data_IF_320531158657
#
_entry.id   IF_320531158657
#
_cell.length_a   1.000
_cell.length_b   1.000
_cell.length_c   1.000
_cell.angle_alpha   90.00
_cell.angle_beta   90.00
_cell.angle_gamma   90.00
#
_symmetry.space_group_name_H-M   'P 1'
#
loop_
_entity.id
_entity.type
_entity.pdbx_description
1 polymer ?
2 non-polymer ?
3 non-polymer ?
4 water ?
#
# COMPACT_ATOMS: atom_id res chain seq x y z
N UNK A 1 7.78 -20.70 6.52
CA UNK A 1 7.32 -19.28 6.54
C UNK A 1 6.40 -18.98 5.34
N UNK A 2 5.75 -17.84 5.39
CA UNK A 2 4.92 -17.38 4.27
C UNK A 2 5.93 -16.80 3.28
N UNK A 3 5.65 -16.84 2.01
CA UNK A 3 6.46 -16.25 0.98
C UNK A 3 5.64 -15.11 0.36
N UNK A 4 6.17 -13.95 0.38
CA UNK A 4 5.62 -12.77 -0.28
C UNK A 4 6.42 -12.56 -1.55
N UNK A 5 5.73 -12.46 -2.71
CA UNK A 5 6.44 -12.15 -3.97
C UNK A 5 5.90 -10.90 -4.60
N UNK A 6 6.73 -10.06 -5.15
CA UNK A 6 6.47 -8.75 -5.76
C UNK A 6 7.66 -8.14 -6.38
N UNK A 7 7.57 -7.15 -7.21
CA UNK A 7 8.60 -6.44 -7.86
C UNK A 7 9.46 -5.76 -6.69
N UNK A 8 10.64 -5.39 -7.13
CA UNK A 8 11.58 -4.69 -6.19
C UNK A 8 11.26 -3.21 -6.17
N UNK A 9 10.01 -2.91 -5.81
CA UNK A 9 9.52 -1.55 -5.71
C UNK A 9 8.40 -1.61 -4.63
N UNK A 10 8.08 -0.40 -4.21
CA UNK A 10 7.03 -0.22 -3.19
C UNK A 10 5.67 -0.59 -3.87
N UNK A 11 5.40 -0.03 -4.98
CA UNK A 11 4.13 -0.36 -5.74
C UNK A 11 2.85 -0.38 -4.96
N UNK A 12 2.07 -1.48 -4.96
CA UNK A 12 0.87 -1.51 -4.11
C UNK A 12 1.03 -2.46 -2.98
N UNK A 13 2.28 -2.88 -2.63
CA UNK A 13 2.59 -3.88 -1.64
C UNK A 13 3.09 -3.39 -0.27
N UNK A 14 3.26 -2.11 -0.20
CA UNK A 14 3.74 -1.57 1.15
C UNK A 14 2.87 -1.97 2.29
N UNK A 15 1.53 -1.89 2.16
CA UNK A 15 0.63 -2.25 3.26
C UNK A 15 0.82 -3.69 3.67
N UNK A 16 1.10 -4.57 2.66
CA UNK A 16 1.27 -5.96 3.03
C UNK A 16 2.56 -6.20 3.83
N UNK A 17 3.62 -5.62 3.29
CA UNK A 17 4.94 -5.65 4.02
C UNK A 17 4.82 -5.10 5.46
N UNK A 18 4.11 -3.96 5.59
CA UNK A 18 3.85 -3.40 6.94
C UNK A 18 3.06 -4.27 7.83
N UNK A 19 1.94 -4.89 7.30
CA UNK A 19 1.13 -5.76 8.14
C UNK A 19 1.93 -7.02 8.52
N UNK A 20 2.67 -7.66 7.63
CA UNK A 20 3.45 -8.84 8.00
C UNK A 20 4.35 -8.46 9.26
N UNK A 21 4.85 -7.27 9.17
CA UNK A 21 5.75 -6.76 10.25
C UNK A 21 5.06 -6.58 11.56
N UNK A 22 3.94 -5.84 11.53
CA UNK A 22 3.10 -5.54 12.66
C UNK A 22 2.67 -6.74 13.39
N UNK A 23 2.23 -7.78 12.65
CA UNK A 23 1.70 -9.02 13.17
C UNK A 23 2.79 -9.97 13.59
N UNK A 24 4.06 -9.65 13.35
CA UNK A 24 5.12 -10.59 13.79
C UNK A 24 5.09 -11.93 13.03
N UNK A 25 4.62 -11.82 11.81
CA UNK A 25 4.48 -13.01 10.92
C UNK A 25 5.91 -13.39 10.53
N UNK A 26 6.12 -14.67 10.41
CA UNK A 26 7.41 -15.24 9.92
C UNK A 26 7.30 -15.29 8.41
N UNK A 27 8.14 -14.56 7.69
CA UNK A 27 8.01 -14.51 6.23
C UNK A 27 9.37 -14.36 5.55
N UNK A 28 9.45 -14.65 4.29
CA UNK A 28 10.52 -14.43 3.37
C UNK A 28 9.95 -13.75 2.14
N UNK A 29 10.70 -12.89 1.56
CA UNK A 29 10.37 -12.13 0.39
C UNK A 29 11.19 -12.48 -0.83
N UNK A 30 10.45 -12.59 -1.95
CA UNK A 30 11.12 -12.69 -3.24
C UNK A 30 10.90 -11.37 -3.90
N UNK A 31 11.85 -10.57 -4.34
CA UNK A 31 11.66 -9.27 -4.97
C UNK A 31 12.19 -9.44 -6.38
N UNK A 32 11.32 -9.39 -7.39
CA UNK A 32 11.74 -9.66 -8.77
C UNK A 32 12.31 -8.41 -9.39
N UNK A 33 13.30 -8.60 -10.26
CA UNK A 33 13.91 -7.49 -10.98
C UNK A 33 13.08 -7.32 -12.27
N UNK A 34 13.20 -6.12 -12.75
CA UNK A 34 12.63 -5.62 -13.97
C UNK A 34 13.71 -5.06 -14.90
N UNK A 35 13.65 -5.52 -16.14
CA UNK A 35 14.62 -5.03 -17.11
C UNK A 35 14.60 -3.50 -17.13
N UNK A 36 15.77 -2.99 -17.49
CA UNK A 36 15.96 -1.52 -17.69
C UNK A 36 15.50 -1.29 -19.13
N UNK A 37 15.61 -0.08 -19.68
CA UNK A 37 15.03 0.16 -21.01
C UNK A 37 15.74 -0.54 -22.16
N UNK A 38 15.01 -0.71 -23.27
CA UNK A 38 13.64 -0.24 -23.51
C UNK A 38 12.63 -1.36 -23.32
N UNK A 39 13.14 -2.58 -23.18
CA UNK A 39 12.17 -3.69 -23.17
C UNK A 39 11.68 -4.10 -21.82
N UNK A 40 12.19 -3.41 -20.80
CA UNK A 40 11.70 -3.66 -19.41
C UNK A 40 11.50 -5.14 -19.14
N UNK A 41 12.45 -5.98 -19.54
CA UNK A 41 12.39 -7.42 -19.36
C UNK A 41 11.74 -7.84 -18.04
N UNK A 42 10.74 -8.75 -18.16
CA UNK A 42 10.04 -9.28 -16.97
C UNK A 42 10.28 -10.79 -16.88
N UNK A 43 11.27 -11.26 -17.65
CA UNK A 43 11.63 -12.68 -17.73
C UNK A 43 11.72 -13.38 -16.40
N UNK A 44 12.40 -12.78 -15.45
CA UNK A 44 12.55 -13.32 -14.09
C UNK A 44 11.21 -13.76 -13.50
N UNK A 45 10.16 -12.93 -13.68
CA UNK A 45 8.84 -13.31 -13.10
C UNK A 45 8.08 -14.27 -14.03
N UNK A 46 8.01 -13.92 -15.28
CA UNK A 46 7.35 -14.68 -16.36
C UNK A 46 7.85 -16.11 -16.46
N UNK A 47 9.10 -16.35 -16.12
CA UNK A 47 9.64 -17.72 -16.03
C UNK A 47 8.86 -18.55 -15.01
N UNK A 48 8.50 -17.94 -13.88
CA UNK A 48 7.78 -18.70 -12.87
C UNK A 48 6.28 -18.37 -12.75
N UNK A 49 5.79 -17.41 -13.49
CA UNK A 49 4.40 -16.97 -13.36
C UNK A 49 3.38 -18.10 -13.33
N UNK A 50 3.65 -19.15 -14.16
CA UNK A 50 2.73 -20.29 -14.21
C UNK A 50 3.23 -21.48 -13.46
N UNK A 51 4.35 -21.39 -12.76
CA UNK A 51 4.91 -22.58 -12.09
C UNK A 51 4.66 -22.60 -10.62
N UNK A 52 3.96 -21.60 -10.09
CA UNK A 52 3.70 -21.54 -8.66
C UNK A 52 2.40 -22.09 -8.17
N UNK A 53 1.52 -22.57 -9.05
CA UNK A 53 0.24 -23.07 -8.54
C UNK A 53 -0.67 -21.92 -8.09
N UNK A 54 -0.57 -20.74 -8.69
CA UNK A 54 -1.54 -19.67 -8.27
C UNK A 54 -2.80 -19.84 -9.19
N UNK A 55 -3.96 -19.55 -8.67
CA UNK A 55 -5.21 -19.64 -9.53
C UNK A 55 -5.23 -18.57 -10.59
N UNK A 56 -4.94 -17.32 -10.15
CA UNK A 56 -4.87 -16.22 -11.16
C UNK A 56 -3.47 -15.62 -10.91
N UNK A 57 -2.47 -16.06 -11.65
CA UNK A 57 -1.09 -15.60 -11.38
C UNK A 57 -1.03 -14.09 -11.48
N UNK A 58 -0.32 -13.52 -10.44
CA UNK A 58 -0.24 -12.03 -10.39
C UNK A 58 0.86 -11.74 -9.29
N UNK A 59 1.13 -10.47 -9.22
CA UNK A 59 2.08 -9.89 -8.23
C UNK A 59 1.26 -8.74 -7.58
N UNK A 60 1.21 -8.68 -6.29
CA UNK A 60 1.88 -9.53 -5.36
C UNK A 60 1.26 -10.93 -5.24
N UNK A 61 1.92 -11.90 -4.67
CA UNK A 61 1.32 -13.14 -4.30
C UNK A 61 1.76 -13.50 -2.91
N UNK A 62 1.01 -14.19 -2.14
CA UNK A 62 1.37 -14.68 -0.84
C UNK A 62 1.12 -16.20 -0.83
N UNK A 63 2.09 -16.92 -0.35
CA UNK A 63 2.10 -18.34 -0.18
C UNK A 63 2.16 -18.64 1.28
N UNK A 64 1.17 -19.25 1.83
CA UNK A 64 1.12 -19.62 3.23
C UNK A 64 0.85 -21.10 3.30
N UNK A 65 1.91 -21.88 3.07
CA UNK A 65 1.72 -23.35 3.17
C UNK A 65 0.80 -23.79 2.01
N UNK A 66 -0.36 -24.32 2.32
CA UNK A 66 -1.28 -24.75 1.27
C UNK A 66 -2.01 -23.61 0.57
N UNK A 67 -2.11 -22.45 1.20
CA UNK A 67 -2.89 -21.34 0.61
C UNK A 67 -2.00 -20.51 -0.28
N UNK A 68 -2.51 -20.22 -1.46
CA UNK A 68 -1.76 -19.42 -2.43
C UNK A 68 -2.76 -18.33 -2.81
N UNK A 69 -2.38 -17.11 -2.52
CA UNK A 69 -3.25 -15.97 -2.70
C UNK A 69 -2.72 -14.88 -3.56
N UNK A 70 -3.50 -14.27 -4.45
CA UNK A 70 -3.16 -13.14 -5.26
C UNK A 70 -4.25 -12.08 -4.94
N UNK A 71 -4.05 -10.94 -5.46
CA UNK A 71 -4.83 -9.70 -5.37
C UNK A 71 -4.45 -9.01 -4.00
N UNK A 72 -3.85 -7.84 -4.13
CA UNK A 72 -3.42 -7.21 -2.80
C UNK A 72 -4.42 -7.14 -1.71
N UNK A 73 -5.68 -6.70 -1.98
CA UNK A 73 -6.73 -6.64 -0.98
C UNK A 73 -7.00 -7.98 -0.40
N UNK A 74 -7.05 -9.12 -1.16
CA UNK A 74 -7.29 -10.42 -0.68
C UNK A 74 -6.17 -10.90 0.32
N UNK A 75 -4.98 -10.55 0.02
CA UNK A 75 -3.80 -10.86 0.87
C UNK A 75 -4.00 -10.04 2.18
N UNK A 76 -4.38 -8.80 2.03
CA UNK A 76 -4.65 -7.99 3.27
C UNK A 76 -5.70 -8.53 4.17
N UNK A 77 -6.87 -9.09 3.58
CA UNK A 77 -7.95 -9.59 4.42
C UNK A 77 -7.59 -10.96 5.01
N UNK A 78 -6.79 -11.74 4.25
CA UNK A 78 -6.36 -13.07 4.81
C UNK A 78 -5.51 -12.79 6.07
N UNK A 79 -4.54 -11.91 5.93
CA UNK A 79 -3.69 -11.60 7.18
C UNK A 79 -4.56 -10.99 8.29
N UNK A 80 -5.49 -10.10 7.94
CA UNK A 80 -6.46 -9.50 8.88
C UNK A 80 -7.25 -10.52 9.65
N UNK A 81 -7.85 -11.51 8.94
CA UNK A 81 -8.65 -12.54 9.55
C UNK A 81 -7.75 -13.34 10.49
N UNK A 82 -6.58 -13.67 10.08
CA UNK A 82 -5.71 -14.56 10.92
C UNK A 82 -5.32 -13.85 12.20
N UNK A 83 -5.27 -12.53 12.17
CA UNK A 83 -4.76 -11.76 13.30
C UNK A 83 -5.80 -10.88 13.94
N UNK A 84 -7.06 -11.10 13.59
CA UNK A 84 -8.19 -10.36 14.15
C UNK A 84 -8.07 -8.87 13.93
N UNK A 85 -7.73 -8.43 12.72
CA UNK A 85 -7.69 -7.00 12.42
C UNK A 85 -8.78 -6.50 11.51
N UNK A 86 -9.94 -7.02 11.71
CA UNK A 86 -11.20 -6.67 10.96
C UNK A 86 -12.10 -5.82 11.85
N UNK A 87 -13.06 -5.20 11.16
CA UNK A 87 -14.16 -4.48 11.84
C UNK A 87 -14.95 -5.56 12.59
N UNK A 88 -15.48 -5.28 13.74
CA UNK A 88 -16.21 -6.17 14.60
C UNK A 88 -17.69 -5.87 14.72
N UNK A 89 -18.15 -4.73 14.31
CA UNK A 89 -19.58 -4.38 14.30
C UNK A 89 -19.90 -4.03 12.85
N UNK A 90 -21.18 -3.93 12.52
CA UNK A 90 -21.61 -3.58 11.18
C UNK A 90 -21.10 -2.20 10.77
N UNK A 91 -21.14 -1.20 11.64
CA UNK A 91 -20.64 0.13 11.30
C UNK A 91 -19.16 0.03 10.98
N UNK A 92 -18.41 -0.78 11.68
CA UNK A 92 -16.98 -0.89 11.42
C UNK A 92 -16.75 -1.63 10.11
N UNK A 93 -17.54 -2.63 9.83
CA UNK A 93 -17.29 -3.41 8.57
C UNK A 93 -17.50 -2.52 7.39
N UNK A 94 -18.60 -1.74 7.48
CA UNK A 94 -18.92 -0.77 6.45
C UNK A 94 -17.75 0.17 6.16
N UNK A 95 -17.27 0.81 7.27
CA UNK A 95 -16.17 1.77 7.08
C UNK A 95 -14.96 1.10 6.42
N UNK A 96 -14.63 -0.07 6.86
CA UNK A 96 -13.52 -0.85 6.34
C UNK A 96 -13.76 -1.13 4.87
N UNK A 97 -14.92 -1.68 4.55
CA UNK A 97 -15.17 -1.92 3.09
C UNK A 97 -15.11 -0.73 2.20
N UNK A 98 -15.67 0.42 2.48
CA UNK A 98 -15.62 1.65 1.72
C UNK A 98 -14.13 2.11 1.60
N UNK A 99 -13.53 2.13 2.81
CA UNK A 99 -12.15 2.70 2.70
C UNK A 99 -11.22 1.81 1.93
N UNK A 100 -11.32 0.48 2.07
CA UNK A 100 -10.50 -0.42 1.27
C UNK A 100 -10.49 -0.12 -0.16
N UNK A 101 -11.74 0.00 -0.73
CA UNK A 101 -12.02 0.35 -2.08
C UNK A 101 -11.67 1.76 -2.46
N UNK A 102 -11.87 2.71 -1.55
CA UNK A 102 -11.51 4.12 -1.81
C UNK A 102 -9.95 4.26 -1.78
N UNK A 103 -9.28 3.53 -0.93
CA UNK A 103 -7.78 3.63 -0.87
C UNK A 103 -7.21 3.13 -2.18
N UNK A 104 -7.90 2.05 -2.75
CA UNK A 104 -7.42 1.61 -4.09
C UNK A 104 -7.63 2.69 -5.13
N UNK A 105 -8.77 3.29 -5.32
CA UNK A 105 -9.08 4.34 -6.28
C UNK A 105 -8.07 5.52 -6.08
N UNK A 106 -7.78 5.89 -4.84
CA UNK A 106 -6.80 7.01 -4.66
C UNK A 106 -5.38 6.68 -5.13
N UNK A 107 -4.96 5.45 -4.84
CA UNK A 107 -3.67 4.99 -5.33
C UNK A 107 -3.64 4.89 -6.81
N UNK A 108 -4.64 4.35 -7.47
CA UNK A 108 -4.72 4.23 -8.94
C UNK A 108 -4.68 5.58 -9.61
N UNK A 109 -5.37 6.57 -9.06
CA UNK A 109 -5.37 7.93 -9.66
C UNK A 109 -3.95 8.51 -9.55
N UNK A 110 -3.28 8.29 -8.46
CA UNK A 110 -1.91 8.83 -8.38
C UNK A 110 -1.03 8.12 -9.40
N UNK A 111 -1.18 6.83 -9.57
CA UNK A 111 -0.37 6.02 -10.49
C UNK A 111 -0.60 6.45 -11.92
N UNK A 112 -1.85 6.76 -12.25
CA UNK A 112 -2.20 7.24 -13.60
C UNK A 112 -1.36 8.49 -13.93
N UNK A 113 -1.29 9.44 -13.04
CA UNK A 113 -0.56 10.69 -13.27
C UNK A 113 0.95 10.44 -13.43
N UNK A 114 1.48 9.63 -12.53
CA UNK A 114 2.91 9.36 -12.49
C UNK A 114 3.36 8.55 -13.67
N UNK A 115 2.46 7.76 -14.22
CA UNK A 115 2.86 6.96 -15.37
C UNK A 115 2.62 7.66 -16.70
N UNK A 116 1.89 8.76 -16.73
CA UNK A 116 1.60 9.38 -18.02
C UNK A 116 2.80 10.12 -18.56
N UNK A 117 2.98 9.97 -19.87
CA UNK A 117 4.07 10.64 -20.60
C UNK A 117 3.95 12.15 -20.47
N UNK A 118 2.72 12.63 -20.31
CA UNK A 118 2.45 14.06 -20.11
C UNK A 118 2.16 14.43 -18.66
N UNK A 119 3.04 13.98 -17.79
CA UNK A 119 3.11 14.18 -16.35
C UNK A 119 3.19 15.65 -15.90
N UNK A 120 4.15 16.32 -16.50
CA UNK A 120 4.44 17.74 -16.28
C UNK A 120 3.17 18.57 -16.50
N UNK A 121 2.31 18.08 -17.38
CA UNK A 121 0.97 18.68 -17.57
C UNK A 121 -0.06 18.20 -16.54
N UNK A 122 -0.14 16.91 -16.26
CA UNK A 122 -1.10 16.36 -15.30
C UNK A 122 -0.82 16.75 -13.86
N UNK A 123 0.44 16.77 -13.45
CA UNK A 123 0.78 17.17 -12.06
C UNK A 123 0.00 18.34 -11.49
N UNK A 124 0.03 19.46 -12.19
CA UNK A 124 -0.68 20.66 -11.74
C UNK A 124 -2.15 20.38 -11.53
N UNK A 125 -2.77 19.65 -12.47
CA UNK A 125 -4.21 19.36 -12.42
C UNK A 125 -4.56 18.39 -11.30
N UNK A 126 -3.62 17.48 -11.01
CA UNK A 126 -3.80 16.54 -9.90
C UNK A 126 -3.76 17.32 -8.58
N UNK A 127 -2.77 18.18 -8.51
CA UNK A 127 -2.62 19.00 -7.30
C UNK A 127 -3.84 19.87 -7.06
N UNK A 128 -4.47 20.38 -8.10
CA UNK A 128 -5.65 21.25 -7.94
C UNK A 128 -6.76 20.59 -7.13
N UNK A 129 -6.86 19.27 -7.34
CA UNK A 129 -7.93 18.49 -6.71
C UNK A 129 -7.53 17.85 -5.40
N UNK A 130 -6.29 18.00 -5.00
CA UNK A 130 -5.77 17.36 -3.78
C UNK A 130 -6.42 17.80 -2.51
N UNK A 131 -6.68 19.11 -2.32
CA UNK A 131 -7.41 19.56 -1.12
C UNK A 131 -8.74 18.83 -0.97
N UNK A 132 -9.45 18.52 -2.07
CA UNK A 132 -10.75 17.81 -1.88
C UNK A 132 -10.52 16.38 -1.41
N UNK A 133 -9.53 15.70 -1.96
CA UNK A 133 -9.34 14.30 -1.52
C UNK A 133 -8.98 14.21 -0.07
N UNK A 134 -8.08 15.15 0.32
CA UNK A 134 -7.54 15.13 1.71
C UNK A 134 -8.64 15.47 2.69
N UNK A 135 -9.48 16.42 2.38
CA UNK A 135 -10.60 16.84 3.22
C UNK A 135 -11.54 15.69 3.54
N UNK A 136 -11.80 14.87 2.50
CA UNK A 136 -12.75 13.74 2.63
C UNK A 136 -12.12 12.72 3.53
N UNK A 137 -10.85 12.38 3.38
CA UNK A 137 -10.20 11.47 4.35
C UNK A 137 -10.22 12.04 5.79
N UNK A 138 -9.92 13.34 5.91
CA UNK A 138 -9.87 14.03 7.21
C UNK A 138 -11.20 14.09 7.93
N UNK A 139 -12.28 14.38 7.16
CA UNK A 139 -13.62 14.38 7.74
C UNK A 139 -14.04 12.99 8.11
N UNK A 140 -13.61 12.04 7.26
CA UNK A 140 -13.90 10.61 7.63
C UNK A 140 -13.30 10.16 8.93
N UNK A 141 -12.02 10.48 9.13
CA UNK A 141 -11.33 10.08 10.40
C UNK A 141 -11.95 10.78 11.60
N UNK A 142 -12.24 12.05 11.51
CA UNK A 142 -12.82 12.79 12.65
C UNK A 142 -11.85 12.86 13.83
N UNK A 143 -12.34 12.52 14.99
CA UNK A 143 -11.59 12.53 16.23
C UNK A 143 -11.27 11.09 16.61
N UNK A 144 -11.46 10.14 15.67
CA UNK A 144 -11.10 8.73 16.06
C UNK A 144 -9.57 8.54 15.93
N UNK A 145 -9.01 7.63 16.71
CA UNK A 145 -7.59 7.29 16.60
C UNK A 145 -7.23 6.57 15.31
N UNK A 146 -8.22 5.76 14.83
CA UNK A 146 -7.99 4.94 13.58
C UNK A 146 -9.27 5.05 12.71
N UNK A 147 -9.16 4.56 11.49
CA UNK A 147 -10.25 4.75 10.51
C UNK A 147 -11.51 4.00 10.79
N UNK A 148 -11.45 2.82 11.33
CA UNK A 148 -12.63 2.03 11.63
C UNK A 148 -13.33 2.51 12.90
N UNK A 149 -12.58 3.19 13.75
CA UNK A 149 -13.13 3.64 15.03
C UNK A 149 -12.00 3.60 16.09
N UNK A 150 -12.28 2.86 17.14
CA UNK A 150 -11.36 2.75 18.26
C UNK A 150 -10.30 1.69 18.10
N UNK A 151 -10.44 0.77 17.17
CA UNK A 151 -9.60 -0.38 16.92
C UNK A 151 -8.74 -0.17 15.70
N UNK A 152 -7.47 -0.54 15.71
CA UNK A 152 -6.68 -0.55 14.48
C UNK A 152 -7.19 -1.77 13.64
N UNK A 153 -7.33 -1.51 12.34
CA UNK A 153 -7.69 -2.69 11.47
C UNK A 153 -6.73 -2.67 10.31
N UNK A 154 -6.93 -3.66 9.37
CA UNK A 154 -6.05 -3.57 8.19
C UNK A 154 -6.28 -2.35 7.38
N UNK A 155 -7.39 -1.61 7.40
CA UNK A 155 -7.50 -0.49 6.48
C UNK A 155 -6.51 0.69 6.83
N UNK A 156 -6.21 0.72 8.07
CA UNK A 156 -5.25 1.80 8.52
C UNK A 156 -3.91 1.63 7.78
N UNK A 157 -3.52 0.40 7.49
CA UNK A 157 -2.32 0.12 6.68
C UNK A 157 -2.39 0.62 5.29
N UNK A 158 -3.57 0.34 4.59
CA UNK A 158 -3.75 0.92 3.27
C UNK A 158 -3.94 2.44 3.24
N UNK A 159 -4.59 3.07 4.25
CA UNK A 159 -4.73 4.51 4.17
C UNK A 159 -3.39 5.24 4.49
N UNK A 160 -2.66 4.59 5.38
CA UNK A 160 -1.29 5.11 5.73
C UNK A 160 -0.49 5.20 4.46
N UNK A 161 -0.52 4.14 3.63
CA UNK A 161 0.22 4.12 2.37
C UNK A 161 -0.25 5.22 1.47
N UNK A 162 -1.53 5.44 1.27
CA UNK A 162 -2.05 6.51 0.37
C UNK A 162 -1.46 7.88 0.81
N UNK A 163 -1.58 8.15 2.09
CA UNK A 163 -1.17 9.40 2.73
C UNK A 163 0.35 9.62 2.56
N UNK A 164 1.10 8.61 2.91
CA UNK A 164 2.57 8.62 2.79
C UNK A 164 2.92 8.91 1.36
N UNK A 165 2.33 8.15 0.36
CA UNK A 165 2.76 8.40 -1.00
C UNK A 165 2.46 9.85 -1.38
N UNK A 166 1.36 10.40 -0.88
CA UNK A 166 0.96 11.76 -1.32
C UNK A 166 1.88 12.82 -0.68
N UNK A 167 2.35 12.57 0.50
CA UNK A 167 3.27 13.49 1.22
C UNK A 167 4.67 13.38 0.64
N UNK A 168 5.00 12.25 0.01
CA UNK A 168 6.26 12.19 -0.77
C UNK A 168 6.14 13.02 -2.02
N UNK A 169 5.01 12.94 -2.72
CA UNK A 169 4.72 13.65 -3.96
C UNK A 169 4.62 15.16 -3.72
N UNK A 170 3.99 15.55 -2.62
CA UNK A 170 3.69 16.96 -2.28
C UNK A 170 3.76 17.07 -0.77
N UNK A 171 4.94 17.43 -0.30
CA UNK A 171 5.26 17.41 1.11
C UNK A 171 4.33 18.24 1.97
N UNK A 172 3.64 19.21 1.37
CA UNK A 172 2.83 20.15 2.14
C UNK A 172 1.38 19.75 2.32
N UNK A 173 0.99 18.65 1.69
CA UNK A 173 -0.37 18.23 1.56
C UNK A 173 -1.14 17.91 2.80
N UNK A 174 -0.54 17.53 3.89
CA UNK A 174 -1.17 17.22 5.14
C UNK A 174 -1.18 18.41 6.15
N UNK A 175 -0.44 19.46 5.82
CA UNK A 175 -0.34 20.60 6.80
C UNK A 175 -1.67 21.25 7.14
N UNK A 176 -2.68 21.19 6.26
CA UNK A 176 -3.98 21.85 6.57
C UNK A 176 -4.91 20.87 7.18
N UNK A 177 -4.41 19.64 7.42
CA UNK A 177 -5.24 18.58 8.00
C UNK A 177 -4.49 17.86 9.09
N UNK A 178 -4.60 18.44 10.29
CA UNK A 178 -3.88 17.89 11.43
C UNK A 178 -4.31 16.55 11.88
N UNK A 179 -5.58 16.10 11.82
CA UNK A 179 -5.87 14.72 12.29
C UNK A 179 -5.12 13.73 11.39
N UNK A 180 -4.90 14.07 10.17
CA UNK A 180 -4.18 13.23 9.16
C UNK A 180 -2.67 13.21 9.42
N UNK A 181 -2.09 14.35 9.78
CA UNK A 181 -0.68 14.44 10.20
C UNK A 181 -0.54 13.57 11.45
N UNK A 182 -1.43 13.71 12.43
CA UNK A 182 -1.41 12.97 13.63
C UNK A 182 -1.53 11.47 13.37
N UNK A 183 -2.48 11.10 12.50
CA UNK A 183 -2.59 9.63 12.21
C UNK A 183 -1.26 9.07 11.68
N UNK A 184 -0.62 9.70 10.77
CA UNK A 184 0.64 9.29 10.14
C UNK A 184 1.67 9.02 11.29
N UNK A 185 1.73 10.07 12.13
CA UNK A 185 2.67 9.97 13.29
C UNK A 185 2.40 8.81 14.20
N UNK A 186 1.12 8.63 14.55
CA UNK A 186 0.72 7.57 15.44
C UNK A 186 0.99 6.20 14.74
N UNK A 187 0.77 6.18 13.45
CA UNK A 187 1.00 4.83 12.78
C UNK A 187 2.49 4.54 12.81
N UNK A 188 3.30 5.47 12.44
CA UNK A 188 4.77 5.45 12.43
C UNK A 188 5.37 5.29 13.82
N UNK A 189 4.56 5.43 14.86
CA UNK A 189 5.03 5.29 16.25
C UNK A 189 4.85 3.95 16.87
N UNK A 190 4.04 3.08 16.18
CA UNK A 190 3.84 1.72 16.67
C UNK A 190 5.25 1.09 16.64
N UNK A 191 5.52 0.37 17.67
CA UNK A 191 6.87 -0.23 17.87
C UNK A 191 7.27 -1.05 16.67
N UNK A 192 6.48 -2.05 16.27
CA UNK A 192 6.88 -2.92 15.13
C UNK A 192 7.13 -2.21 13.85
N UNK A 193 6.36 -1.15 13.62
CA UNK A 193 6.52 -0.28 12.45
C UNK A 193 7.75 0.59 12.62
N UNK A 194 7.96 1.24 13.77
CA UNK A 194 9.25 2.00 13.82
C UNK A 194 10.43 1.05 13.73
N UNK A 195 10.48 -0.09 14.41
CA UNK A 195 11.59 -1.01 14.18
C UNK A 195 11.80 -1.36 12.71
N UNK A 196 10.73 -1.72 11.99
CA UNK A 196 10.83 -2.05 10.55
C UNK A 196 11.41 -0.98 9.70
N UNK A 197 11.01 0.30 9.88
CA UNK A 197 11.45 1.45 9.13
C UNK A 197 12.99 1.70 9.28
N UNK A 198 13.54 1.13 10.31
CA UNK A 198 14.96 1.29 10.60
C UNK A 198 15.72 0.01 10.24
N UNK A 199 15.02 -0.99 9.73
CA UNK A 199 15.70 -2.26 9.45
C UNK A 199 16.14 -2.30 8.00
N UNK A 200 16.95 -3.33 7.70
CA UNK A 200 17.41 -3.53 6.33
C UNK A 200 16.32 -4.26 5.48
N UNK A 201 15.21 -4.53 6.10
CA UNK A 201 14.09 -5.17 5.28
C UNK A 201 13.24 -4.12 4.61
N UNK A 202 13.39 -2.84 5.01
CA UNK A 202 12.57 -1.73 4.55
C UNK A 202 12.82 -1.32 3.10
N UNK A 203 11.75 -1.02 2.36
CA UNK A 203 11.80 -0.55 0.98
C UNK A 203 10.78 0.58 0.81
N UNK A 204 11.17 1.84 1.04
CA UNK A 204 10.20 2.92 0.91
C UNK A 204 10.08 3.35 -0.52
N UNK A 205 11.11 3.30 -1.31
CA UNK A 205 11.21 3.74 -2.69
C UNK A 205 12.07 2.79 -3.51
N UNK A 206 11.97 2.81 -4.82
CA UNK A 206 11.08 3.65 -5.63
C UNK A 206 9.64 3.22 -5.46
N UNK A 207 8.69 4.11 -5.79
CA UNK A 207 7.27 3.71 -5.65
C UNK A 207 6.80 2.94 -6.87
N UNK A 208 7.05 3.51 -8.02
CA UNK A 208 6.57 2.98 -9.32
C UNK A 208 7.62 2.23 -10.12
N UNK A 209 7.18 1.44 -11.08
CA UNK A 209 8.11 0.68 -11.93
C UNK A 209 8.88 1.70 -12.79
N UNK A 210 10.04 1.25 -13.23
CA UNK A 210 11.00 2.01 -14.02
C UNK A 210 10.48 2.78 -15.19
N UNK A 211 9.36 2.44 -15.82
CA UNK A 211 8.88 3.31 -16.91
C UNK A 211 8.12 4.52 -16.40
N UNK A 212 7.81 4.66 -15.12
CA UNK A 212 7.09 5.84 -14.63
C UNK A 212 7.82 7.12 -15.04
N UNK A 213 7.07 8.23 -15.00
CA UNK A 213 7.70 9.54 -15.34
C UNK A 213 8.14 10.32 -14.11
N UNK A 214 7.78 9.86 -12.94
CA UNK A 214 8.04 10.37 -11.60
C UNK A 214 8.15 9.12 -10.68
N UNK A 215 9.24 9.06 -9.96
CA UNK A 215 9.68 8.03 -9.04
C UNK A 215 9.43 6.55 -9.27
N UNK A 216 10.09 5.96 -10.26
CA UNK A 216 10.04 4.59 -10.69
C UNK A 216 11.21 3.62 -10.63
N UNK A 217 12.34 4.26 -10.86
CA UNK A 217 13.70 3.71 -11.00
C UNK A 217 14.54 4.52 -9.99
X LIG B 1 7.06 14.80 7.92
X LIG B 1 7.59 15.59 9.08
X LIG B 1 5.60 14.57 8.11
X LIG B 1 7.27 15.55 6.62
X LIG B 1 7.83 13.51 7.82
X LIG C 1 5.93 -23.11 -4.63
X LIG C 1 6.22 -24.42 -3.94
X LIG C 1 4.44 -22.88 -4.68
X LIG C 1 6.56 -21.96 -3.87
X LIG C 1 6.50 -23.24 -6.03
X LIG D 1 14.80 2.23 0.65
X LIG D 1 15.04 2.87 -0.69
X LIG D 1 13.49 2.69 1.23
X LIG D 1 14.80 0.75 0.49
X LIG D 1 15.92 2.64 1.58
X LIG E 1 -3.77 -6.35 -7.15
X LIG E 1 -5.65 -5.67 -8.62
X LIG E 1 1.89 -7.00 -12.08
X LIG E 1 0.12 -6.39 -10.59
X LIG E 1 2.97 -6.66 -12.58
X LIG E 1 1.52 -9.77 -14.05
X LIG E 1 1.23 -8.17 -12.22
X LIG E 1 1.66 -0.95 -12.59
X LIG E 1 -3.07 -7.19 -6.54
X LIG E 1 -4.32 -5.42 -6.30
X LIG E 1 0.75 -8.98 -14.70
X LIG E 1 2.04 -10.80 -14.67
X LIG E 1 -4.24 -6.29 -8.56
X LIG E 1 1.13 -5.78 -11.46
X LIG E 1 2.01 -9.33 -12.73
X LIG E 1 1.03 -2.32 -10.49
X LIG E 1 1.99 -2.07 -11.70
X LIG E 1 -3.36 -5.48 -9.55
X LIG E 1 2.13 -5.01 -10.49
X LIG E 1 1.26 -1.00 -9.70
X LIG E 1 3.36 -1.87 -11.16
X LIG E 1 -1.16 -5.84 -10.65
X LIG E 1 0.22 0.75 -8.39
X LIG E 1 5.71 -2.45 -11.32
X LIG E 1 -1.47 -4.89 -11.41
X LIG E 1 1.50 1.30 -8.08
X LIG E 1 5.95 -1.69 -10.15
X LIG E 1 -2.08 -6.36 -9.64
X LIG E 1 1.29 -3.75 -9.57
X LIG E 1 0.10 -0.39 -9.14
X LIG E 1 4.41 -2.56 -11.86
X LIG E 1 2.52 -0.45 -9.43
X LIG E 1 3.61 -1.13 -10.03
X LIG E 1 2.64 0.71 -8.65
X LIG E 1 4.93 -1.01 -9.52
X LIG F 1 8.52 -8.95 11.44
X LIG F 1 7.14 -10.65 11.01
X LIG F 1 12.86 -14.28 9.61
X LIG F 1 12.58 -11.74 9.42
X LIG F 1 13.64 -15.04 8.99
X LIG F 1 11.14 -16.66 10.67
X LIG F 1 12.08 -14.36 10.67
X LIG F 1 13.55 -13.20 3.40
X LIG F 1 9.14 -7.95 11.88
X LIG F 1 7.74 -8.81 10.24
X LIG F 1 10.69 -16.49 9.49
X LIG F 1 10.95 -17.83 11.31
X LIG F 1 8.47 -10.41 11.84
X LIG F 1 12.79 -13.02 8.73
X LIG F 1 11.89 -15.60 11.40
X LIG F 1 13.28 -11.75 5.40
X LIG F 1 14.10 -12.93 4.79
X LIG F 1 9.51 -11.31 11.13
X LIG F 1 14.13 -12.77 7.98
X LIG F 1 13.53 -10.59 4.49
X LIG F 1 15.51 -12.50 4.57
X LIG F 1 11.26 -11.43 9.40
X LIG F 1 12.63 -8.51 3.71
X LIG F 1 17.89 -13.10 4.59
X LIG F 1 10.51 -12.03 8.54
X LIG F 1 13.85 -8.22 3.04
X LIG F 1 18.22 -11.80 4.11
X LIG F 1 10.66 -10.50 10.47
X LIG F 1 13.85 -11.34 7.01
X LIG F 1 12.44 -9.64 4.41
X LIG F 1 16.56 -13.45 4.77
X LIG F 1 14.77 -10.30 3.89
X LIG F 1 15.80 -11.26 4.07
X LIG F 1 14.91 -9.11 3.15
X LIG F 1 17.18 -10.88 3.84
#
# INVERSE_FOLDING_TARGET
>A
PMILGYWNVRGLTHPIRLLLEYTDSSYEEKRYAMGDAPDYDRSQWLNEKFKLGLDFPNLPYLIDGSRKITQSNAIMRYLARKHHLCGETEEERIRVDVLENQAMDTRLQLAMVCYSPDFERKKPEYLEGLPEKMKLYSEFLGKQPWFAGNKITYVDFLVYDVLDQHRIFEPKCLDAFPNLKDFVARFEGLKKISDYMKSGRFLSKPIFAKMAFWNPK
>B hetero
1 SO4 S O1 O2 O3 O4
>C hetero
1 SO4 S O1 O2 O3 O4
>D hetero
1 SO4 S O1 O2 O3 O4
>E hetero
1 GPS C1 N1 C2 N2 O2 C3 N3 O5 O11 O12 O31 O32 CA1 CA2 CA3 CA4 CA5 CB1 CB2 CB4 CB5 CD1 CD4 CD5 OE1 CE4 CE5 CG1 SG2 CG4 CG5 CH4 CH5 CZ4 CZ5
>F hetero
1 GPS C1 N1 C2 N2 O2 C3 N3 O5 O11 O12 O31 O32 CA1 CA2 CA3 CA4 CA5 CB1 CB2 CB4 CB5 CD1 CD4 CD5 OE1 CE4 CE5 CG1 SG2 CG4 CG5 CH4 CH5 CZ4 CZ5
#
